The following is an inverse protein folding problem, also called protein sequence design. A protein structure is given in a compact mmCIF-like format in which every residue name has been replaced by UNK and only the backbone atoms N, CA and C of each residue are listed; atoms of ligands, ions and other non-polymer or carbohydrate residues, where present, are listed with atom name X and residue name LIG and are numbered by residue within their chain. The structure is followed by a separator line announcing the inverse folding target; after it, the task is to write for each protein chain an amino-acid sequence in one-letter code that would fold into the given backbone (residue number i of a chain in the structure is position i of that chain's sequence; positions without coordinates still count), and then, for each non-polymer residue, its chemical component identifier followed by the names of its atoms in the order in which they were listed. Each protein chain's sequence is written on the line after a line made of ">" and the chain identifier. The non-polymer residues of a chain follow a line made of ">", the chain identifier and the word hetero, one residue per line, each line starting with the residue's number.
data_IF_068856467967
#
_entry.id   IF_068856467967
#
_cell.length_a   1.000
_cell.length_b   1.000
_cell.length_c   1.000
_cell.angle_alpha   90.00
_cell.angle_beta   90.00
_cell.angle_gamma   90.00
#
_symmetry.space_group_name_H-M   'P 1'
#
loop_
_entity.id
_entity.type
_entity.pdbx_description
1 polymer ?
#
# COMPACT_ATOMS: atom_id res chain seq x y z
N UNK A 1 -71.91 16.55 -0.13
CA UNK A 1 -71.40 16.95 -0.83
C UNK A 1 -70.19 17.74 -0.56
N UNK A 2 -70.11 18.80 0.36
CA UNK A 2 -68.69 19.68 0.65
C UNK A 2 -67.64 18.47 1.61
N UNK A 3 -67.98 17.49 2.16
CA UNK A 3 -66.86 16.42 2.86
C UNK A 3 -66.08 15.67 1.54
N UNK A 4 -66.60 15.13 0.60
CA UNK A 4 -65.82 14.53 -0.78
C UNK A 4 -65.05 15.71 -1.22
N UNK A 5 -65.19 16.49 -1.77
CA UNK A 5 -64.63 18.05 -2.13
C UNK A 5 -63.44 17.99 -1.39
N UNK A 6 -63.82 18.19 0.39
CA UNK A 6 -62.83 18.06 1.43
C UNK A 6 -61.55 17.06 0.95
N UNK A 7 -62.11 15.64 1.35
CA UNK A 7 -61.10 14.69 1.15
C UNK A 7 -60.39 14.65 -0.42
N UNK A 8 -60.95 15.39 -1.22
CA UNK A 8 -60.00 15.12 -2.61
C UNK A 8 -59.37 15.83 -2.35
N UNK A 9 -58.88 17.09 -1.91
CA UNK A 9 -58.29 18.49 -1.68
C UNK A 9 -57.09 17.72 -0.76
N UNK A 10 -57.41 17.10 0.06
CA UNK A 10 -56.41 16.42 1.43
C UNK A 10 -55.69 15.22 0.49
N UNK A 11 -56.17 14.51 -0.43
CA UNK A 11 -55.79 13.59 -1.27
C UNK A 11 -54.57 14.19 -2.20
N UNK A 12 -54.71 15.43 -3.14
CA UNK A 12 -53.73 16.28 -3.68
C UNK A 12 -52.86 16.60 -2.81
N UNK A 13 -53.15 17.32 -1.91
CA UNK A 13 -51.89 17.71 -0.95
C UNK A 13 -50.70 16.60 -0.98
N UNK A 14 -51.49 15.78 0.03
CA UNK A 14 -50.97 14.61 0.47
C UNK A 14 -50.08 13.78 -0.71
N UNK A 15 -50.33 13.49 -2.06
CA UNK A 15 -49.50 13.17 -2.90
C UNK A 15 -48.71 13.70 -3.16
N UNK A 16 -48.85 15.24 -3.52
CA UNK A 16 -47.30 16.63 -3.67
C UNK A 16 -46.45 16.43 -2.42
N UNK A 17 -47.08 16.43 -1.39
CA UNK A 17 -45.96 16.30 -0.26
C UNK A 17 -44.79 15.24 -0.60
N UNK A 18 -45.60 14.27 -0.79
CA UNK A 18 -44.52 12.56 -1.05
C UNK A 18 -43.97 12.72 -2.05
N UNK A 19 -44.05 13.78 -3.06
CA UNK A 19 -43.29 13.57 -4.25
C UNK A 19 -42.55 14.94 -3.73
N UNK A 20 -42.52 15.63 -3.50
CA UNK A 20 -41.59 16.60 -2.46
C UNK A 20 -40.48 15.88 -1.88
N UNK A 21 -40.81 15.55 -0.86
CA UNK A 21 -40.04 14.46 0.08
C UNK A 21 -39.29 13.76 -0.71
N UNK A 22 -39.22 13.10 -1.97
CA UNK A 22 -38.66 12.02 -2.51
C UNK A 22 -37.58 12.66 -3.34
N UNK A 23 -38.22 13.93 -3.72
CA UNK A 23 -37.15 14.28 -4.79
C UNK A 23 -35.93 15.31 -4.31
N UNK A 24 -36.10 15.56 -2.97
CA UNK A 24 -35.14 16.20 -1.86
C UNK A 24 -34.33 15.12 -1.23
N UNK A 25 -34.87 14.05 -0.96
CA UNK A 25 -34.30 12.90 -0.74
C UNK A 25 -32.89 12.32 -1.86
N UNK A 26 -33.41 12.58 -2.69
CA UNK A 26 -32.96 11.95 -3.96
C UNK A 26 -31.76 13.08 -4.54
N UNK A 27 -31.91 14.32 -4.42
CA UNK A 27 -31.19 14.99 -4.83
C UNK A 27 -29.75 15.25 -3.53
N UNK A 28 -30.32 15.23 -2.19
CA UNK A 28 -29.34 15.08 -1.15
C UNK A 28 -28.43 13.93 -0.96
N UNK A 29 -28.96 12.66 -1.55
CA UNK A 29 -28.24 11.49 -1.86
C UNK A 29 -27.52 12.02 -2.78
N UNK A 30 -27.49 12.38 -3.65
CA UNK A 30 -26.68 12.47 -5.21
C UNK A 30 -25.58 13.84 -4.75
N UNK A 31 -26.18 14.82 -3.84
CA UNK A 31 -24.98 15.78 -3.62
C UNK A 31 -24.02 15.19 -2.94
N UNK A 32 -23.88 13.98 -1.93
CA UNK A 32 -23.29 13.37 -0.64
C UNK A 32 -22.45 12.23 -1.77
N UNK A 33 -23.24 11.36 -2.78
CA UNK A 33 -22.16 10.62 -3.51
C UNK A 33 -21.46 11.73 -4.58
N UNK A 34 -21.64 12.76 -4.68
CA UNK A 34 -20.56 13.32 -5.97
C UNK A 34 -19.14 13.79 -4.85
N UNK A 35 -19.65 13.91 -3.67
CA UNK A 35 -18.61 14.96 -2.56
C UNK A 35 -17.34 13.95 -2.57
N UNK A 36 -17.25 12.55 -2.96
CA UNK A 36 -17.17 11.61 -2.35
C UNK A 36 -15.63 11.35 -4.04
N UNK A 37 -16.19 11.66 -4.77
CA UNK A 37 -15.59 11.57 -6.14
C UNK A 37 -14.45 12.26 -6.91
N UNK A 38 -14.47 13.29 -6.26
CA UNK A 38 -13.38 14.51 -7.23
C UNK A 38 -11.97 15.05 -6.86
N UNK A 39 -11.36 13.97 -5.71
CA UNK A 39 -9.82 14.10 -5.28
C UNK A 39 -8.85 13.11 -6.16
N UNK A 40 -9.03 13.25 -7.45
CA UNK A 40 -7.80 13.07 -8.04
C UNK A 40 -7.83 13.86 -9.72
N UNK A 41 -6.79 14.34 -8.83
CA UNK A 41 -5.87 15.49 -9.23
C UNK A 41 -5.61 14.80 -11.05
N UNK A 42 -6.08 15.17 -11.93
CA UNK A 42 -5.49 14.96 -13.22
C UNK A 42 -4.08 16.20 -13.10
N UNK A 43 -3.08 14.87 -12.54
CA UNK A 43 -1.39 15.20 -13.01
C UNK A 43 -1.58 15.34 -14.66
N UNK A 44 -1.04 16.17 -15.26
CA UNK A 44 -0.68 16.21 -16.72
C UNK A 44 1.05 15.60 -16.38
N UNK A 45 1.05 14.39 -17.09
CA UNK A 45 2.75 14.10 -17.13
C UNK A 45 3.86 14.89 -16.51
N UNK A 46 3.86 15.26 -15.16
CA UNK A 46 4.81 15.04 -14.43
C UNK A 46 5.04 14.09 -13.83
N UNK A 47 6.30 13.37 -13.74
CA UNK A 47 7.10 11.90 -13.16
C UNK A 47 6.50 12.65 -11.63
N UNK A 48 5.56 11.87 -11.11
CA UNK A 48 4.85 12.66 -9.43
C UNK A 48 5.85 12.14 -8.94
N UNK A 49 7.17 12.85 -8.07
CA UNK A 49 7.49 12.72 -7.42
C UNK A 49 7.58 11.84 -6.01
N UNK A 50 8.25 10.83 -5.99
CA UNK A 50 7.74 9.90 -4.39
C UNK A 50 8.65 10.42 -3.48
N UNK A 51 7.61 10.99 -2.25
CA UNK A 51 8.39 11.60 -1.08
C UNK A 51 8.52 10.57 -0.31
N UNK A 52 7.34 9.39 -0.06
CA UNK A 52 7.41 8.09 0.09
C UNK A 52 7.06 6.83 -0.81
N UNK A 53 7.87 5.32 -0.79
CA UNK A 53 7.70 4.53 -1.56
C UNK A 53 7.44 3.72 -0.99
N UNK A 54 7.19 2.18 -1.08
CA UNK A 54 7.48 1.06 -0.33
C UNK A 54 7.15 -0.02 -1.09
N UNK A 55 7.32 -1.55 -0.40
CA UNK A 55 6.88 -2.56 -1.42
C UNK A 55 7.25 -3.81 -0.45
N UNK A 56 7.32 -5.22 -1.32
CA UNK A 56 8.18 -6.39 -0.93
C UNK A 56 8.71 -6.67 -1.76
N UNK A 57 10.18 -6.93 -1.29
CA UNK A 57 10.86 -7.64 -2.26
C UNK A 57 10.51 -9.27 -2.65
N UNK A 58 10.84 -10.03 -3.68
CA UNK A 58 10.99 -11.50 -3.54
C UNK A 58 11.69 -12.34 -3.20
N UNK A 59 11.61 -13.24 -2.36
CA UNK A 59 12.40 -14.43 -1.46
C UNK A 59 13.14 -14.53 -2.54
N UNK A 60 12.70 -14.76 -3.66
CA UNK A 60 14.16 -15.72 -5.10
C UNK A 60 15.31 -14.60 -5.18
N UNK A 61 15.32 -13.01 -4.63
CA UNK A 61 16.28 -12.41 -4.69
C UNK A 61 17.78 -13.05 -4.19
N UNK A 62 17.24 -13.43 -2.74
CA UNK A 62 18.46 -14.19 -2.14
C UNK A 62 19.34 -14.54 -2.50
N UNK A 63 21.07 -14.48 -2.04
CA UNK A 63 21.82 -14.70 -3.08
C UNK A 63 22.96 -14.96 -2.03
N UNK A 64 24.08 -16.39 -1.86
CA UNK A 64 24.97 -16.25 -1.33
C UNK A 64 25.66 -15.18 -1.21
N UNK A 65 26.43 -14.59 -0.04
CA UNK A 65 27.65 -13.56 0.31
C UNK A 65 28.52 -14.57 0.74
N UNK A 66 29.52 -14.83 0.75
CA UNK A 66 30.68 -14.81 1.22
C UNK A 66 30.14 -16.33 2.24
N UNK A 67 31.01 -16.54 3.09
CA UNK A 67 31.04 -17.92 4.23
C UNK A 67 29.81 -17.60 4.95
N UNK A 68 29.48 -16.24 5.19
CA UNK A 68 28.66 -16.04 6.68
C UNK A 68 26.99 -15.67 6.46
N UNK A 69 26.13 -15.58 5.31
CA UNK A 69 25.13 -15.20 5.10
C UNK A 69 24.76 -14.98 3.39
N UNK A 70 23.44 -13.92 3.64
CA UNK A 70 22.72 -14.02 2.00
C UNK A 70 22.88 -12.53 1.96
N UNK A 71 22.47 -12.36 0.98
CA UNK A 71 22.19 -10.83 0.17
C UNK A 71 20.92 -10.75 -0.53
N UNK A 72 20.57 -9.86 -0.63
CA UNK A 72 19.77 -9.35 -1.69
C UNK A 72 19.93 -7.81 -1.90
N UNK A 73 19.52 -7.54 -3.40
CA UNK A 73 19.49 -6.21 -4.15
C UNK A 73 17.91 -5.57 -4.44
N UNK A 74 17.52 -4.87 -3.39
CA UNK A 74 16.19 -4.18 -3.99
C UNK A 74 15.98 -2.89 -4.70
N UNK A 75 15.23 -3.54 -5.57
CA UNK A 75 14.89 -2.35 -6.45
C UNK A 75 13.96 -1.52 -6.03
N UNK A 76 14.10 -0.14 -6.51
CA UNK A 76 13.06 0.60 -5.57
C UNK A 76 12.95 1.87 -7.65
N UNK A 77 13.19 1.25 -8.72
CA UNK A 77 13.71 2.37 -9.88
C UNK A 77 11.90 2.79 -9.94
N UNK A 78 10.53 2.05 -9.58
CA UNK A 78 9.46 2.22 -9.85
C UNK A 78 8.70 3.39 -9.53
N UNK A 79 10.09 4.23 -7.74
CA UNK A 79 9.61 4.84 -7.17
C UNK A 79 9.95 6.28 -7.67
N UNK A 80 11.22 6.05 -8.48
CA UNK A 80 11.18 7.56 -9.33
C UNK A 80 11.44 8.78 -8.28
N UNK A 81 13.29 8.38 -6.99
CA UNK A 81 13.26 9.01 -6.12
C UNK A 81 14.49 9.97 -6.35
N UNK A 82 14.62 11.36 -6.24
CA UNK A 82 14.82 12.20 -6.81
C UNK A 82 16.31 12.63 -6.02
N UNK A 83 16.50 11.96 -4.73
CA UNK A 83 17.62 12.28 -3.42
C UNK A 83 17.42 10.61 -3.08
N UNK A 84 19.06 10.13 -2.56
CA UNK A 84 18.98 8.94 -2.14
C UNK A 84 18.26 9.27 -0.30
N UNK A 85 17.12 7.68 -0.86
CA UNK A 85 15.83 8.05 0.27
C UNK A 85 16.67 7.54 1.29
N UNK A 86 15.82 7.94 2.68
CA UNK A 86 15.96 6.67 4.13
C UNK A 86 15.22 5.22 4.11
N UNK A 87 15.94 4.15 3.98
CA UNK A 87 15.45 3.02 3.67
C UNK A 87 14.94 2.62 5.08
N UNK A 88 14.09 1.99 5.62
CA UNK A 88 13.71 1.16 6.61
C UNK A 88 12.97 -0.59 5.87
N UNK A 89 13.79 -1.62 6.37
CA UNK A 89 13.36 -2.81 5.92
C UNK A 89 12.54 -3.07 7.26
N UNK A 90 11.92 -4.76 7.25
CA UNK A 90 11.19 -5.89 7.88
C UNK A 90 11.28 -7.52 7.05
N UNK A 91 11.59 -7.89 7.37
CA UNK A 91 11.49 -9.27 6.86
C UNK A 91 10.40 -10.11 7.22
N UNK A 92 9.33 -10.76 6.34
CA UNK A 92 8.49 -11.66 6.37
C UNK A 92 8.68 -13.18 5.92
N UNK A 93 7.51 -14.01 6.11
CA UNK A 93 7.96 -15.11 5.67
C UNK A 93 6.85 -16.07 6.24
N UNK A 94 6.62 -17.50 6.15
CA UNK A 94 6.34 -18.58 6.59
C UNK A 94 6.55 -19.27 8.03
N UNK A 95 7.79 -18.89 7.57
CA UNK A 95 8.86 -19.79 9.52
C UNK A 95 10.24 -18.91 9.35
N UNK A 96 10.51 -19.80 10.50
CA UNK A 96 12.16 -19.22 10.56
C UNK A 96 13.09 -18.17 10.70
N UNK A 97 12.21 -16.88 10.56
CA UNK A 97 12.99 -15.79 10.10
C UNK A 97 13.67 -14.70 11.10
N UNK A 98 12.87 -15.84 12.64
CA UNK A 98 14.36 -15.22 13.73
C UNK A 98 15.24 -15.51 14.08
N UNK A 99 15.66 -16.38 13.19
CA UNK A 99 17.16 -17.08 12.91
C UNK A 99 18.09 -16.49 12.46
N UNK A 100 17.27 -15.42 11.09
CA UNK A 100 17.85 -13.99 10.76
C UNK A 100 18.56 -13.09 11.19
N UNK A 101 19.37 -12.21 10.94
CA UNK A 101 19.71 -11.31 11.65
C UNK A 101 20.46 -10.03 10.59
N UNK A 102 20.49 -8.85 10.58
CA UNK A 102 21.17 -8.03 9.70
C UNK A 102 20.56 -7.52 8.43
N UNK A 103 19.02 -7.82 8.50
CA UNK A 103 18.66 -7.66 7.22
C UNK A 103 18.32 -5.96 7.35
N UNK A 104 18.12 -5.70 8.52
CA UNK A 104 17.49 -4.12 8.72
C UNK A 104 18.68 -3.19 8.69
N UNK A 105 19.84 -3.60 8.32
CA UNK A 105 21.09 -2.68 7.87
C UNK A 105 21.06 -2.36 6.30
N UNK A 106 20.64 -1.18 6.06
CA UNK A 106 21.13 -0.47 4.88
C UNK A 106 22.32 -0.55 4.03
N UNK A 107 22.63 -1.08 3.18
CA UNK A 107 23.91 -1.19 2.19
C UNK A 107 24.01 -0.21 1.03
N UNK A 108 24.77 0.79 1.12
CA UNK A 108 24.62 1.16 -0.82
C UNK A 108 23.43 1.82 -1.14
N UNK A 109 22.92 2.56 -0.27
CA UNK A 109 21.65 2.99 -0.67
C UNK A 109 21.69 4.03 -2.45
N UNK A 110 20.81 3.95 -3.01
CA UNK A 110 20.69 4.82 -3.95
C UNK A 110 19.28 4.89 -4.24
N UNK A 111 18.96 6.36 -5.42
CA UNK A 111 17.70 6.51 -5.88
C UNK A 111 17.06 5.61 -6.35
N UNK A 112 17.14 4.14 -7.19
CA UNK A 112 17.25 3.06 -7.67
C UNK A 112 17.14 1.61 -6.93
N UNK A 113 18.20 1.73 -5.88
CA UNK A 113 18.24 0.68 -5.34
C UNK A 113 18.64 0.83 -3.74
N UNK A 114 18.64 -0.36 -2.78
CA UNK A 114 19.46 -0.48 -1.84
C UNK A 114 19.76 -2.04 -1.56
N UNK A 115 20.61 -2.28 -0.69
CA UNK A 115 21.27 -3.95 -0.87
C UNK A 115 20.85 -3.92 0.74
N UNK A 116 20.06 -5.27 1.01
CA UNK A 116 20.47 -5.79 2.56
C UNK A 116 21.40 -6.94 2.39
N UNK A 117 21.77 -7.70 3.93
CA UNK A 117 22.43 -8.33 4.51
C UNK A 117 21.96 -9.54 5.43
N UNK A 118 21.97 -10.79 4.81
CA UNK A 118 21.15 -11.55 6.36
C UNK A 118 22.77 -12.19 6.70
N UNK A 119 22.51 -12.56 8.17
CA UNK A 119 23.45 -13.52 9.16
C UNK A 119 22.90 -14.36 9.62
N UNK A 120 23.17 -15.64 9.89
CA UNK A 120 22.78 -16.31 10.98
C UNK A 120 22.84 -15.90 12.26
N UNK A 121 21.84 -16.21 12.91
CA UNK A 121 22.19 -15.60 14.61
C UNK A 121 22.17 -17.16 15.51
N UNK A 122 22.11 -18.31 14.53
CA UNK A 122 22.41 -19.91 15.25
C UNK A 122 23.87 -20.36 14.61
N UNK A 123 24.17 -21.44 14.71
CA UNK A 123 25.32 -22.33 13.99
C UNK A 123 24.88 -22.17 12.10
N UNK A 124 23.87 -22.13 11.86
CA UNK A 124 23.37 -22.23 10.29
C UNK A 124 24.32 -21.76 9.23
N UNK A 125 24.73 -22.39 8.08
CA UNK A 125 25.54 -22.04 7.24
C UNK A 125 25.02 -21.38 6.22
N UNK A 126 25.63 -20.66 5.51
CA UNK A 126 24.99 -19.64 4.59
C UNK A 126 24.53 -20.38 3.46
N UNK A 127 24.22 -22.07 2.82
CA UNK A 127 23.48 -22.38 2.61
C UNK A 127 22.10 -22.87 3.11
N UNK A 128 22.15 -23.20 4.38
CA UNK A 128 20.80 -23.70 5.48
C UNK A 128 20.41 -22.12 5.71
N UNK A 129 20.74 -21.17 5.45
CA UNK A 129 19.73 -19.43 5.31
C UNK A 129 19.60 -19.50 3.83
N UNK A 130 19.78 -20.06 2.92
CA UNK A 130 19.39 -19.64 1.66
C UNK A 130 18.18 -20.59 1.38
N UNK A 131 18.46 -22.03 1.40
CA UNK A 131 17.36 -23.07 1.75
C UNK A 131 16.21 -22.35 2.45
N UNK A 132 16.21 -22.39 3.89
CA UNK A 132 15.26 -21.31 4.54
C UNK A 132 14.70 -20.50 4.03
N UNK A 133 15.52 -19.55 3.33
CA UNK A 133 15.19 -18.31 2.51
C UNK A 133 13.34 -18.32 1.35
N UNK A 134 14.06 -19.62 0.86
CA UNK A 134 13.48 -20.07 -0.25
C UNK A 134 12.23 -20.85 -0.12
N UNK A 135 12.45 -22.05 1.20
CA UNK A 135 11.71 -22.89 1.86
C UNK A 135 10.12 -22.15 2.51
N UNK A 136 10.47 -20.95 3.21
CA UNK A 136 9.75 -20.30 4.03
C UNK A 136 9.69 -19.11 3.70
N UNK A 137 9.87 -18.82 2.07
CA UNK A 137 9.58 -17.51 1.21
C UNK A 137 9.71 -15.73 2.36
N UNK A 138 11.38 -16.16 2.26
CA UNK A 138 11.48 -14.89 3.43
C UNK A 138 11.78 -13.50 2.57
N UNK A 139 10.91 -12.61 2.64
CA UNK A 139 10.61 -11.33 1.66
C UNK A 139 11.06 -10.57 2.89
N UNK A 140 11.98 -9.38 1.66
CA UNK A 140 12.23 -8.21 2.69
C UNK A 140 10.77 -7.22 2.60
N UNK A 141 9.86 -6.65 3.26
CA UNK A 141 9.02 -5.51 3.03
C UNK A 141 10.68 -3.82 3.51
N UNK A 142 9.80 -2.93 2.58
CA UNK A 142 10.44 -1.82 2.67
C UNK A 142 9.61 -0.65 2.55
N UNK A 143 10.57 0.11 3.12
CA UNK A 143 9.80 2.04 3.05
C UNK A 143 10.88 2.46 2.94
N UNK A 144 10.54 3.62 2.02
CA UNK A 144 11.96 4.47 1.88
C UNK A 144 11.21 6.05 1.71
N UNK A 145 12.15 7.11 2.51
CA UNK A 145 11.67 8.41 2.68
C UNK A 145 12.65 9.55 1.91
N UNK A 146 12.40 10.26 1.04
CA UNK A 146 13.23 11.51 0.37
C UNK A 146 12.94 12.46 0.95
N UNK A 147 13.97 13.34 1.18
CA UNK A 147 14.38 14.89 1.83
C UNK A 147 14.09 15.63 0.25
#
# INVERSE_FOLDING_TARGET
>A
MKQQQLNYELCIIMSLIAALIGGIALATVLTLYIEQSTTQLNLTNATAQAYYCGGTSSYTLWQVYATSGITMLISTVNCSFNSTPLYFTSMDGSNNQWFAGGYTAIYSPATVSFRVYARALTNWTYMDMLNNSQLYQWNINWFGISN
#
